data_IF_147835923503
#
_entry.id   IF_147835923503
#
_cell.length_a   1.000
_cell.length_b   1.000
_cell.length_c   1.000
_cell.angle_alpha   90.00
_cell.angle_beta   90.00
_cell.angle_gamma   90.00
#
_symmetry.space_group_name_H-M   'P 1'
#
loop_
_entity.id
_entity.type
_entity.pdbx_description
1 polymer ?
#
# COMPACT_ATOMS: atom_id res chain seq x y z
N UNK A 7 -1.58 -11.81 -19.38
CA UNK A 7 -2.50 -11.15 -20.30
C UNK A 7 -3.57 -10.37 -19.54
N UNK A 8 -4.02 -10.92 -18.43
CA UNK A 8 -5.02 -10.28 -17.62
C UNK A 8 -4.39 -9.71 -16.38
N UNK A 9 -3.84 -8.51 -16.51
CA UNK A 9 -3.18 -7.85 -15.41
C UNK A 9 -4.18 -7.23 -14.45
N UNK A 10 -4.16 -7.65 -13.18
CA UNK A 10 -5.04 -7.12 -12.14
C UNK A 10 -4.87 -5.61 -11.99
N UNK A 11 -5.94 -4.94 -11.57
CA UNK A 11 -5.95 -3.50 -11.42
C UNK A 11 -4.82 -3.02 -10.50
N UNK A 12 -4.72 -3.63 -9.33
CA UNK A 12 -3.70 -3.26 -8.35
C UNK A 12 -2.29 -3.61 -8.81
N UNK A 13 -2.20 -4.35 -9.90
CA UNK A 13 -0.91 -4.75 -10.44
C UNK A 13 -0.50 -3.81 -11.57
N UNK A 14 -1.48 -3.20 -12.20
CA UNK A 14 -1.26 -2.35 -13.34
C UNK A 14 -1.28 -0.87 -12.92
N UNK A 15 -1.64 -0.62 -11.69
CA UNK A 15 -1.78 0.73 -11.18
C UNK A 15 -0.66 1.05 -10.22
N UNK A 16 -0.27 2.30 -10.20
CA UNK A 16 0.80 2.76 -9.36
C UNK A 16 0.22 3.39 -8.09
N UNK A 17 0.95 3.32 -6.99
CA UNK A 17 0.45 3.84 -5.72
C UNK A 17 0.24 5.37 -5.80
N UNK A 18 1.01 6.03 -6.68
CA UNK A 18 0.86 7.47 -6.87
C UNK A 18 -0.50 7.79 -7.46
N UNK A 19 -0.92 6.97 -8.41
CA UNK A 19 -2.21 7.13 -9.05
C UNK A 19 -3.32 6.72 -8.08
N UNK A 20 -2.99 5.81 -7.16
CA UNK A 20 -3.94 5.37 -6.15
C UNK A 20 -4.26 6.53 -5.22
N UNK A 21 -3.27 7.39 -5.04
CA UNK A 21 -3.43 8.57 -4.21
C UNK A 21 -4.34 9.55 -4.92
N UNK A 22 -4.13 9.67 -6.22
CA UNK A 22 -4.98 10.48 -7.08
C UNK A 22 -6.44 10.03 -6.97
N UNK A 23 -6.68 8.72 -7.00
CA UNK A 23 -8.04 8.19 -6.87
C UNK A 23 -8.65 8.59 -5.54
N UNK A 24 -7.84 8.52 -4.48
CA UNK A 24 -8.25 8.91 -3.12
C UNK A 24 -8.97 10.28 -3.06
N UNK A 25 -8.69 11.15 -4.02
CA UNK A 25 -9.37 12.45 -4.08
C UNK A 25 -10.85 12.26 -4.39
N UNK A 26 -11.14 11.23 -5.16
CA UNK A 26 -12.49 10.90 -5.53
C UNK A 26 -13.04 9.83 -4.58
N UNK A 27 -12.21 8.85 -4.28
CA UNK A 27 -12.58 7.75 -3.42
C UNK A 27 -11.48 7.43 -2.43
N UNK A 28 -11.41 8.20 -1.37
CA UNK A 28 -10.42 8.00 -0.32
C UNK A 28 -10.62 6.64 0.37
N UNK A 29 -11.87 6.33 0.70
CA UNK A 29 -12.18 5.08 1.39
C UNK A 29 -11.85 3.86 0.54
N UNK A 30 -11.96 4.00 -0.77
CA UNK A 30 -11.66 2.90 -1.68
C UNK A 30 -10.18 2.57 -1.67
N UNK A 31 -9.36 3.60 -1.64
CA UNK A 31 -7.92 3.43 -1.66
C UNK A 31 -7.41 2.99 -0.30
N UNK A 32 -8.06 3.52 0.73
CA UNK A 32 -7.67 3.22 2.10
C UNK A 32 -8.01 1.78 2.42
N UNK A 33 -9.06 1.28 1.82
CA UNK A 33 -9.49 -0.07 2.02
C UNK A 33 -8.51 -1.04 1.37
N UNK A 34 -8.08 -0.72 0.16
CA UNK A 34 -7.19 -1.59 -0.61
C UNK A 34 -5.84 -1.73 0.08
N UNK A 35 -5.28 -0.59 0.46
CA UNK A 35 -3.99 -0.57 1.13
C UNK A 35 -4.07 -1.26 2.49
N UNK A 36 -5.27 -1.29 3.07
CA UNK A 36 -5.48 -1.94 4.35
C UNK A 36 -5.63 -3.45 4.18
N UNK A 37 -6.47 -3.86 3.22
CA UNK A 37 -6.73 -5.28 2.96
C UNK A 37 -5.44 -6.08 2.75
N UNK A 38 -4.72 -5.81 1.67
CA UNK A 38 -3.48 -6.54 1.43
C UNK A 38 -2.38 -6.08 2.37
N UNK A 39 -2.38 -4.81 2.72
CA UNK A 39 -1.35 -4.26 3.58
C UNK A 39 -1.27 -5.00 4.91
N UNK A 40 -2.40 -5.03 5.62
CA UNK A 40 -2.48 -5.68 6.93
C UNK A 40 -2.10 -7.17 6.81
N UNK A 41 -2.56 -7.82 5.74
CA UNK A 41 -2.24 -9.22 5.53
C UNK A 41 -0.75 -9.39 5.24
N UNK A 42 -0.24 -8.54 4.36
CA UNK A 42 1.16 -8.57 3.97
C UNK A 42 2.08 -8.40 5.18
N UNK A 43 1.86 -7.33 5.96
CA UNK A 43 2.68 -7.07 7.13
C UNK A 43 2.58 -8.22 8.14
N UNK A 44 1.39 -8.75 8.33
CA UNK A 44 1.18 -9.84 9.26
C UNK A 44 1.74 -11.16 8.72
N UNK A 45 2.09 -11.19 7.45
CA UNK A 45 2.61 -12.42 6.86
C UNK A 45 4.10 -12.59 7.12
N UNK A 46 4.76 -11.52 7.49
CA UNK A 46 6.20 -11.59 7.73
C UNK A 46 6.50 -11.42 9.20
N UNK A 47 5.59 -10.78 9.91
CA UNK A 47 5.77 -10.51 11.31
C UNK A 47 4.79 -11.29 12.16
N UNK A 48 3.51 -11.23 11.79
CA UNK A 48 2.42 -11.95 12.46
C UNK A 48 2.06 -11.32 13.82
N UNK A 49 2.83 -10.36 14.27
CA UNK A 49 2.57 -9.69 15.54
C UNK A 49 1.93 -8.33 15.31
N UNK A 50 1.94 -7.89 14.06
CA UNK A 50 1.36 -6.63 13.69
C UNK A 50 -0.17 -6.72 13.71
N UNK A 51 -0.79 -5.76 14.38
CA UNK A 51 -2.23 -5.75 14.56
C UNK A 51 -2.89 -4.75 13.61
N UNK A 52 -4.23 -4.72 13.63
CA UNK A 52 -5.00 -3.82 12.78
C UNK A 52 -4.95 -2.39 13.33
N UNK A 53 -3.78 -1.79 13.26
CA UNK A 53 -3.58 -0.43 13.73
C UNK A 53 -3.87 0.58 12.61
N UNK A 54 -4.93 1.40 12.76
CA UNK A 54 -5.31 2.42 11.76
C UNK A 54 -4.20 3.45 11.52
N UNK A 55 -3.33 3.61 12.50
CA UNK A 55 -2.23 4.56 12.39
C UNK A 55 -1.16 4.04 11.44
N UNK A 56 -1.15 2.73 11.22
CA UNK A 56 -0.19 2.12 10.32
C UNK A 56 -0.63 2.25 8.87
N UNK A 57 -1.92 2.04 8.63
CA UNK A 57 -2.45 2.16 7.29
C UNK A 57 -2.39 3.63 6.83
N UNK A 58 -2.89 4.52 7.67
CA UNK A 58 -2.83 5.97 7.43
C UNK A 58 -1.43 6.41 6.96
N UNK A 59 -0.39 5.80 7.50
CA UNK A 59 0.98 6.16 7.13
C UNK A 59 1.52 5.30 5.98
N UNK A 60 1.09 4.04 5.91
CA UNK A 60 1.56 3.11 4.86
C UNK A 60 1.18 3.61 3.46
N UNK A 61 0.20 4.49 3.37
CA UNK A 61 -0.21 5.05 2.10
C UNK A 61 0.38 6.46 1.93
N UNK A 62 0.52 7.16 3.05
CA UNK A 62 1.09 8.51 3.08
C UNK A 62 2.53 8.49 2.57
N UNK A 63 3.32 7.58 3.09
CA UNK A 63 4.71 7.47 2.67
C UNK A 63 4.80 6.78 1.31
N UNK A 64 3.93 5.80 1.11
CA UNK A 64 3.90 5.02 -0.12
C UNK A 64 3.84 5.91 -1.36
N UNK A 65 2.85 6.78 -1.43
CA UNK A 65 2.65 7.65 -2.61
C UNK A 65 3.83 8.56 -2.84
N UNK A 66 4.55 8.85 -1.79
CA UNK A 66 5.73 9.67 -1.87
C UNK A 66 6.85 8.88 -2.57
N UNK A 67 6.95 7.60 -2.21
CA UNK A 67 7.90 6.69 -2.88
C UNK A 67 7.61 6.60 -4.38
N UNK A 68 6.33 6.49 -4.73
CA UNK A 68 5.92 6.42 -6.14
C UNK A 68 6.15 7.74 -6.85
N UNK A 69 6.00 8.84 -6.11
CA UNK A 69 6.24 10.16 -6.66
C UNK A 69 7.69 10.30 -7.13
N UNK A 70 8.57 9.53 -6.53
CA UNK A 70 9.98 9.52 -6.90
C UNK A 70 10.29 8.38 -7.85
N UNK A 71 9.47 7.34 -7.82
CA UNK A 71 9.65 6.18 -8.67
C UNK A 71 8.30 5.71 -9.22
N UNK A 72 7.95 6.16 -10.42
CA UNK A 72 6.67 5.81 -11.07
C UNK A 72 6.53 4.31 -11.36
N UNK A 73 7.64 3.60 -11.35
CA UNK A 73 7.66 2.15 -11.60
C UNK A 73 7.17 1.35 -10.39
N UNK A 74 6.84 2.04 -9.30
CA UNK A 74 6.38 1.37 -8.09
C UNK A 74 4.90 1.00 -8.19
N UNK A 75 4.61 -0.12 -8.84
CA UNK A 75 3.23 -0.63 -8.97
C UNK A 75 2.64 -0.83 -7.58
N UNK A 76 1.36 -0.52 -7.44
CA UNK A 76 0.67 -0.58 -6.15
C UNK A 76 0.86 -1.94 -5.46
N UNK A 77 0.63 -3.01 -6.21
CA UNK A 77 0.73 -4.36 -5.68
C UNK A 77 2.13 -4.63 -5.07
N UNK A 78 3.18 -4.17 -5.74
CA UNK A 78 4.53 -4.35 -5.28
C UNK A 78 4.93 -3.30 -4.22
N UNK A 79 4.53 -2.06 -4.46
CA UNK A 79 4.86 -0.94 -3.58
C UNK A 79 4.41 -1.20 -2.13
N UNK A 80 3.23 -1.77 -1.96
CA UNK A 80 2.74 -2.08 -0.62
C UNK A 80 3.62 -3.15 0.04
N UNK A 81 3.97 -4.18 -0.72
CA UNK A 81 4.84 -5.26 -0.23
C UNK A 81 6.21 -4.68 0.12
N UNK A 82 6.68 -3.77 -0.72
CA UNK A 82 7.96 -3.10 -0.52
C UNK A 82 7.96 -2.26 0.77
N UNK A 83 6.86 -1.58 1.03
CA UNK A 83 6.73 -0.78 2.22
C UNK A 83 6.63 -1.68 3.45
N UNK A 84 5.99 -2.84 3.26
CA UNK A 84 5.88 -3.82 4.32
C UNK A 84 7.27 -4.34 4.68
N UNK A 85 8.17 -4.31 3.73
CA UNK A 85 9.53 -4.74 3.96
C UNK A 85 10.27 -3.72 4.81
N UNK A 86 10.04 -2.44 4.50
CA UNK A 86 10.65 -1.35 5.22
C UNK A 86 10.19 -1.30 6.68
N UNK A 87 8.88 -1.25 6.89
CA UNK A 87 8.35 -1.15 8.26
C UNK A 87 8.08 -2.53 8.88
N UNK A 88 8.46 -3.57 8.16
CA UNK A 88 8.25 -4.94 8.63
C UNK A 88 9.25 -5.36 9.69
N UNK A 89 10.15 -4.46 10.03
CA UNK A 89 11.15 -4.72 11.04
C UNK A 89 11.21 -3.54 12.01
N UNK A 90 10.41 -3.62 13.06
CA UNK A 90 10.35 -2.56 14.05
C UNK A 90 11.04 -2.96 15.34
#
# INVERSE_FOLDING_TARGET
>A
QDYNIKNGLPSETYITCAEANEMAKTDSAQVAEIVAVMGNASVASRDLKIEQSPELSAKVVEKLNQVCAKDPQMLLITAIDDTMRAIGKK
#
